data_IF_340049732522
#
_entry.id   IF_340049732522
#
_cell.length_a   1.000
_cell.length_b   1.000
_cell.length_c   1.000
_cell.angle_alpha   90.00
_cell.angle_beta   90.00
_cell.angle_gamma   90.00
#
_symmetry.space_group_name_H-M   'P 1'
#
loop_
_entity.id
_entity.type
_entity.pdbx_description
1 polymer ?
#
# COMPACT_ATOMS: atom_id res chain seq x y z
N UNK A 1 13.23 -36.59 -17.21
CA UNK A 1 12.78 -36.24 -15.30
C UNK A 1 12.61 -34.78 -15.94
N UNK A 2 11.64 -34.56 -15.86
CA UNK A 2 11.02 -32.27 -16.63
C UNK A 2 12.05 -32.32 -14.93
N UNK A 3 13.10 -31.20 -15.33
CA UNK A 3 13.39 -30.77 -14.16
C UNK A 3 12.13 -29.93 -13.69
N UNK A 4 11.62 -30.05 -12.82
CA UNK A 4 10.63 -29.11 -11.74
C UNK A 4 11.68 -28.05 -10.94
N UNK A 5 11.62 -26.94 -11.89
CA UNK A 5 12.17 -25.87 -11.14
C UNK A 5 11.88 -24.98 -10.19
N UNK A 6 11.53 -25.71 -9.32
CA UNK A 6 10.73 -24.89 -7.98
C UNK A 6 11.63 -23.08 -7.50
N UNK A 7 11.10 -22.61 -8.64
CA UNK A 7 12.09 -21.23 -7.78
C UNK A 7 11.44 -21.12 -7.16
N UNK A 8 11.77 -20.94 -5.46
CA UNK A 8 11.33 -20.68 -4.29
C UNK A 8 10.14 -19.58 -4.37
N UNK A 9 9.31 -19.90 -4.56
CA UNK A 9 7.70 -19.25 -4.62
C UNK A 9 7.27 -18.70 -3.25
N UNK A 10 7.34 -17.76 -3.29
CA UNK A 10 7.43 -16.41 -1.91
C UNK A 10 8.03 -16.41 -0.88
N UNK A 11 9.43 -15.01 -0.96
CA UNK A 11 9.99 -14.69 -0.02
C UNK A 11 9.46 -13.87 1.10
N UNK A 12 9.51 -13.90 1.97
CA UNK A 12 8.48 -13.15 3.25
C UNK A 12 8.87 -11.68 3.56
N UNK A 13 10.04 -11.43 2.73
CA UNK A 13 10.60 -10.06 2.55
C UNK A 13 9.76 -9.24 1.64
N UNK A 14 9.90 -9.83 0.31
CA UNK A 14 8.45 -9.75 -1.01
C UNK A 14 7.34 -9.59 -0.32
N UNK A 15 6.43 -10.01 0.54
CA UNK A 15 5.45 -10.12 1.17
C UNK A 15 5.40 -9.12 2.21
N UNK A 16 6.42 -8.81 2.68
CA UNK A 16 6.00 -7.26 3.44
C UNK A 16 6.34 -6.21 2.66
N UNK A 17 7.07 -6.12 1.52
CA UNK A 17 7.10 -5.03 0.84
C UNK A 17 5.56 -4.74 0.47
N UNK A 18 5.25 -6.14 -0.39
CA UNK A 18 4.07 -5.27 -0.85
C UNK A 18 2.93 -5.42 -0.44
N UNK A 19 2.52 -5.56 1.08
CA UNK A 19 2.16 -5.77 2.15
C UNK A 19 1.78 -3.71 1.96
N UNK A 20 3.21 -3.79 2.70
CA UNK A 20 3.46 -2.36 3.12
C UNK A 20 3.14 -1.11 2.21
N UNK A 21 3.39 -1.33 0.72
CA UNK A 21 2.96 -0.99 -0.43
C UNK A 21 1.30 -0.74 -0.44
N UNK A 22 0.20 -1.84 -0.42
CA UNK A 22 -0.99 -1.77 -0.15
C UNK A 22 -1.61 -1.12 0.82
N UNK A 23 -1.04 -1.77 2.01
CA UNK A 23 -1.35 -0.01 3.63
C UNK A 23 -1.11 1.50 2.81
N UNK A 24 0.35 1.60 2.57
CA UNK A 24 0.14 3.26 2.23
C UNK A 24 -1.12 3.31 1.15
N UNK A 25 -1.45 2.50 0.14
CA UNK A 25 -1.95 3.05 -1.03
C UNK A 25 -3.55 2.71 -0.45
N UNK A 26 -4.00 1.97 0.53
CA UNK A 26 -5.23 1.74 0.82
C UNK A 26 -5.32 3.32 1.89
N UNK A 27 -4.06 3.65 2.91
CA UNK A 27 -4.06 4.48 3.48
C UNK A 27 -4.21 6.02 2.36
N UNK A 28 -3.97 6.00 1.39
CA UNK A 28 -4.11 7.12 0.79
C UNK A 28 -5.29 7.37 0.09
N UNK A 29 -5.77 6.41 -0.18
CA UNK A 29 -7.41 6.12 -0.92
C UNK A 29 -8.50 6.22 -0.18
N UNK A 30 -8.18 5.38 1.65
CA UNK A 30 -9.30 5.98 2.71
C UNK A 30 -9.04 7.76 3.02
N UNK A 31 -7.73 8.23 3.07
CA UNK A 31 -7.95 9.48 3.01
C UNK A 31 -8.36 10.09 2.01
N UNK A 32 -8.56 10.28 1.14
CA UNK A 32 -9.39 10.95 0.07
C UNK A 32 -10.87 10.40 0.24
N UNK A 33 -11.33 9.54 0.18
CA UNK A 33 -12.77 9.27 0.95
C UNK A 33 -12.95 9.79 2.08
N UNK A 34 -12.31 9.47 3.06
CA UNK A 34 -12.80 10.71 4.50
C UNK A 34 -13.03 11.66 4.16
N UNK A 35 -11.50 12.37 3.50
CA UNK A 35 -11.29 13.83 3.08
C UNK A 35 -12.84 14.50 2.07
N UNK A 36 -13.66 13.88 1.49
CA UNK A 36 -15.03 14.36 0.63
C UNK A 36 -15.54 14.25 1.15
N UNK A 37 -16.21 12.65 1.79
CA UNK A 37 -17.05 12.72 2.81
C UNK A 37 -17.47 13.72 3.99
N UNK A 38 -16.40 14.16 4.23
CA UNK A 38 -16.65 14.81 5.83
C UNK A 38 -17.14 16.30 5.11
N UNK A 39 -16.27 16.73 4.36
CA UNK A 39 -16.59 18.13 3.39
C UNK A 39 -18.22 17.91 3.06
N UNK A 40 -18.41 17.24 2.36
CA UNK A 40 -19.78 17.20 1.75
C UNK A 40 -21.03 17.34 2.93
N UNK A 41 -20.68 16.35 3.99
CA UNK A 41 -21.70 16.48 4.90
C UNK A 41 -21.89 17.45 5.97
N UNK A 42 -20.19 18.40 6.17
CA UNK A 42 -20.14 19.22 6.60
C UNK A 42 -20.62 20.27 6.09
N UNK A 43 -20.34 20.72 5.01
CA UNK A 43 -20.62 21.76 3.99
C UNK A 43 -22.53 21.74 4.14
N UNK A 44 -22.75 20.48 3.35
CA UNK A 44 -24.70 20.68 3.45
C UNK A 44 -25.21 20.95 4.93
N UNK A 45 -24.71 20.62 5.89
CA UNK A 45 -25.00 21.06 7.54
C UNK A 45 -25.03 22.15 7.66
N UNK A 46 -23.75 22.85 7.25
CA UNK A 46 -23.91 24.52 7.14
C UNK A 46 -24.41 25.34 6.51
N UNK A 47 -24.72 24.38 5.42
CA UNK A 47 -25.27 25.73 4.60
C UNK A 47 -26.93 25.10 4.74
N UNK A 48 -27.74 24.50 5.78
CA UNK A 48 -28.67 24.17 6.09
C UNK A 48 -28.92 25.00 7.85
N UNK A 49 -28.00 25.07 8.66
CA UNK A 49 -27.45 26.36 9.41
C UNK A 49 -28.10 27.59 8.77
N UNK A 50 -26.94 28.03 8.17
CA UNK A 50 -27.05 29.28 7.65
C UNK A 50 -28.24 29.78 7.04
N UNK A 51 -29.21 28.57 6.67
CA UNK A 51 -30.39 29.05 5.84
C UNK A 51 -31.46 29.44 7.09
N UNK A 52 -31.28 28.37 7.98
CA UNK A 52 -32.50 28.90 9.22
C UNK A 52 -32.02 30.13 9.82
N UNK A 53 -30.34 30.59 10.18
CA UNK A 53 -30.08 31.68 11.09
C UNK A 53 -30.93 32.57 9.92
N UNK A 54 -30.82 32.90 8.54
CA UNK A 54 -31.37 33.99 7.76
C UNK A 54 -32.70 33.75 7.73
N UNK A 55 -33.30 32.98 8.55
CA UNK A 55 -35.12 33.62 8.67
C UNK A 55 -35.46 34.21 9.79
N UNK A 56 -35.94 35.53 9.45
CA UNK A 56 -36.88 36.79 9.78
C UNK A 56 -37.51 36.32 11.53
N UNK A 57 -37.78 35.25 11.27
CA UNK A 57 -38.50 34.61 12.41
C UNK A 57 -38.23 32.75 12.37
N UNK A 58 -37.64 32.85 13.13
CA UNK A 58 -37.12 31.00 13.14
C UNK A 58 -38.24 30.58 14.02
N UNK A 59 -38.83 29.44 14.13
CA UNK A 59 -39.89 28.72 15.25
C UNK A 59 -38.91 27.62 16.33
N UNK A 60 -39.75 27.19 16.67
CA UNK A 60 -38.92 26.19 18.14
C UNK A 60 -38.36 24.61 16.99
N UNK A 61 -38.75 24.76 16.21
CA UNK A 61 -38.83 23.34 15.56
C UNK A 61 -37.11 23.26 14.44
N UNK A 62 -36.98 24.91 14.24
CA UNK A 62 -35.89 25.56 13.31
C UNK A 62 -34.60 25.60 14.59
N UNK A 63 -35.19 26.04 15.63
CA UNK A 63 -34.35 25.81 16.76
C UNK A 63 -33.51 24.43 16.93
N UNK A 64 -34.35 23.95 17.45
CA UNK A 64 -34.05 22.50 17.50
C UNK A 64 -33.30 21.93 16.29
N UNK A 65 -33.79 21.90 15.45
CA UNK A 65 -32.95 21.46 13.61
C UNK A 65 -31.55 22.45 13.96
N UNK A 66 -31.28 22.99 14.35
CA UNK A 66 -30.45 23.80 14.20
C UNK A 66 -29.25 23.14 15.20
N UNK A 67 -29.60 23.06 16.49
CA UNK A 67 -28.78 22.71 17.64
C UNK A 67 -28.32 21.08 17.07
N UNK A 68 -29.11 20.31 16.71
CA UNK A 68 -29.05 18.89 16.00
C UNK A 68 -28.14 19.32 14.95
N UNK A 69 -27.76 20.11 13.92
CA UNK A 69 -27.19 20.39 12.40
C UNK A 69 -25.63 20.30 13.82
N UNK A 70 -25.62 21.12 14.13
CA UNK A 70 -24.55 22.07 14.63
C UNK A 70 -23.79 20.44 15.40
N UNK A 71 -24.63 19.86 16.33
CA UNK A 71 -24.50 18.59 16.75
C UNK A 71 -23.41 17.65 15.86
N UNK A 72 -24.35 17.20 14.77
CA UNK A 72 -23.20 16.22 13.49
C UNK A 72 -22.80 16.79 13.29
N UNK A 73 -22.47 18.22 13.10
CA UNK A 73 -20.90 18.83 12.56
C UNK A 73 -19.71 18.67 13.23
N UNK A 74 -19.98 18.87 14.70
CA UNK A 74 -19.07 18.48 16.02
C UNK A 74 -19.00 17.22 15.71
N UNK A 75 -19.64 16.04 15.59
CA UNK A 75 -19.60 14.53 15.65
C UNK A 75 -18.35 14.46 14.43
N UNK A 76 -18.80 15.09 13.27
CA UNK A 76 -18.45 14.58 12.12
C UNK A 76 -16.97 14.95 12.40
N UNK A 77 -16.38 15.93 12.56
CA UNK A 77 -15.43 16.54 12.81
C UNK A 77 -14.80 16.26 13.68
N UNK A 78 -14.64 15.69 15.20
CA UNK A 78 -14.46 14.53 16.13
C UNK A 78 -13.96 13.04 15.26
N UNK A 79 -14.84 12.18 14.33
CA UNK A 79 -14.42 11.22 13.58
C UNK A 79 -13.74 11.35 12.63
N UNK A 80 -13.43 12.46 11.64
CA UNK A 80 -12.25 13.03 10.63
C UNK A 80 -11.42 12.86 11.71
N UNK A 81 -11.16 13.74 12.94
CA UNK A 81 -9.94 13.81 13.32
C UNK A 81 -9.29 12.25 14.30
N UNK A 82 -10.63 11.58 14.35
CA UNK A 82 -9.89 10.27 14.91
C UNK A 82 -9.86 9.24 13.60
N UNK A 83 -10.38 9.20 12.54
CA UNK A 83 -9.77 8.40 10.69
C UNK A 83 -8.49 9.49 10.79
N UNK A 84 -8.12 9.99 10.76
CA UNK A 84 -6.95 10.81 10.31
C UNK A 84 -6.02 10.50 10.76
N UNK A 85 -5.94 10.82 12.51
CA UNK A 85 -4.77 9.57 13.52
C UNK A 85 -4.75 8.20 13.01
N UNK A 86 -5.95 7.19 12.38
CA UNK A 86 -5.63 6.01 12.08
C UNK A 86 -4.76 5.45 11.01
N UNK A 87 -5.09 6.92 10.20
CA UNK A 87 -5.18 6.91 8.54
C UNK A 87 -3.41 6.78 8.96
N UNK A 88 -2.97 7.91 9.53
CA UNK A 88 -1.16 8.79 9.57
C UNK A 88 -0.39 7.44 10.17
N UNK A 89 -1.07 6.86 11.22
CA UNK A 89 -0.74 5.45 11.81
C UNK A 89 -0.63 4.27 10.67
N UNK A 90 -1.39 3.92 10.25
CA UNK A 90 -1.52 2.73 9.32
C UNK A 90 -0.69 3.19 7.94
N UNK A 91 -0.76 4.44 7.39
CA UNK A 91 0.23 4.95 6.73
C UNK A 91 1.79 5.01 6.98
N UNK A 92 2.31 5.15 8.33
CA UNK A 92 3.70 5.02 8.49
C UNK A 92 3.79 3.88 9.02
N UNK A 93 3.10 2.64 9.54
CA UNK A 93 3.25 0.85 9.69
C UNK A 93 3.52 0.48 7.86
N UNK A 94 2.66 1.50 7.53
CA UNK A 94 3.14 0.71 5.88
C UNK A 94 4.68 0.92 5.45
N UNK A 95 4.94 2.02 5.76
CA UNK A 95 6.26 2.52 5.41
C UNK A 95 6.90 1.84 5.27
N UNK A 96 7.19 1.59 6.80
CA UNK A 96 7.67 1.07 8.05
C UNK A 96 8.44 -0.64 7.74
N UNK A 97 7.51 -1.02 7.26
CA UNK A 97 7.22 -2.60 6.84
C UNK A 97 7.53 -2.97 5.09
N UNK A 98 7.32 -2.01 4.49
CA UNK A 98 7.52 -1.92 3.59
C UNK A 98 8.86 -1.97 2.46
N UNK A 99 9.20 -0.76 3.28
CA UNK A 99 10.75 -0.04 2.91
C UNK A 99 11.55 -1.65 3.95
N UNK A 100 10.96 -2.03 5.47
CA UNK A 100 12.19 -3.01 5.75
C UNK A 100 12.17 -4.21 4.89
N UNK A 101 10.96 -4.60 4.42
CA UNK A 101 10.69 -5.83 3.29
C UNK A 101 12.04 -5.65 2.17
N UNK A 102 11.64 -4.16 1.67
CA UNK A 102 12.23 -4.25 0.31
C UNK A 102 14.02 -4.21 0.58
N UNK A 103 14.44 -3.56 1.84
CA UNK A 103 15.89 -3.52 2.29
C UNK A 103 16.27 -5.00 2.82
N UNK A 104 15.57 -5.94 3.43
CA UNK A 104 15.84 -7.04 3.55
C UNK A 104 15.86 -8.04 2.05
N UNK A 105 15.08 -7.87 1.14
CA UNK A 105 15.15 -8.23 -0.02
C UNK A 105 16.26 -7.99 -0.63
N UNK A 106 16.82 -6.88 -1.08
CA UNK A 106 17.67 -6.09 -1.58
C UNK A 106 18.77 -6.52 -1.35
N UNK A 107 19.02 -6.70 0.21
CA UNK A 107 20.56 -7.29 0.58
C UNK A 107 20.66 -8.63 0.76
N UNK A 108 19.37 -9.29 1.14
CA UNK A 108 19.72 -10.89 1.64
C UNK A 108 19.34 -11.91 0.81
N UNK A 109 18.40 -11.62 -0.17
CA UNK A 109 17.75 -12.70 -0.89
C UNK A 109 17.99 -12.15 -2.58
N UNK A 110 18.17 -10.93 -3.20
CA UNK A 110 18.74 -11.11 -4.06
C UNK A 110 20.04 -11.50 -4.38
N UNK A 111 21.22 -11.00 -3.52
CA UNK A 111 22.12 -11.81 -3.78
C UNK A 111 22.19 -13.47 -3.92
N UNK A 112 21.43 -14.29 -3.59
CA UNK A 112 21.68 -15.34 -2.76
C UNK A 112 20.73 -16.42 -4.50
N UNK A 113 19.79 -15.07 -4.66
CA UNK A 113 18.83 -15.85 -5.41
C UNK A 113 20.00 -15.38 -7.22
N UNK A 114 20.62 -14.33 -7.72
CA UNK A 114 21.80 -13.97 -8.44
C UNK A 114 22.43 -15.13 -8.57
N UNK A 115 23.00 -15.25 -7.50
CA UNK A 115 24.17 -16.57 -7.20
C UNK A 115 23.67 -17.80 -7.49
N UNK A 116 22.44 -18.13 -7.43
CA UNK A 116 21.46 -19.43 -7.52
C UNK A 116 21.23 -19.68 -9.31
N UNK A 117 20.92 -18.59 -9.75
CA UNK A 117 20.40 -18.15 -11.23
C UNK A 117 22.04 -18.59 -11.64
N UNK A 118 23.02 -18.06 -11.57
CA UNK A 118 24.53 -17.99 -11.98
C UNK A 118 24.97 -19.79 -12.08
N UNK A 119 24.78 -20.07 -11.18
CA UNK A 119 24.73 -21.77 -10.74
C UNK A 119 24.24 -22.20 -11.62
N UNK A 120 22.69 -22.12 -12.17
CA UNK A 120 22.40 -22.94 -12.63
C UNK A 120 22.51 -22.47 -14.21
N UNK A 121 22.89 -21.56 -15.20
CA UNK A 121 23.35 -20.86 -16.13
C UNK A 121 24.84 -22.08 -16.29
N UNK A 122 25.82 -21.88 -15.61
CA UNK A 122 27.22 -22.69 -15.53
C UNK A 122 26.57 -24.05 -15.78
N UNK A 123 25.71 -24.60 -15.25
CA UNK A 123 25.35 -26.43 -15.00
C UNK A 123 25.16 -26.56 -16.03
N UNK A 124 23.93 -25.49 -17.37
CA UNK A 124 23.43 -26.14 -18.34
C UNK A 124 24.23 -25.51 -19.37
N UNK A 125 24.90 -24.94 -19.00
CA UNK A 125 26.55 -24.63 -20.68
C UNK A 125 27.08 -25.99 -20.23
N UNK A 126 27.07 -26.47 -19.54
CA UNK A 126 27.74 -27.65 -19.07
C UNK A 126 27.26 -29.35 -19.65
N UNK A 127 26.28 -28.80 -19.91
CA UNK A 127 25.54 -29.80 -20.32
C UNK A 127 25.26 -29.71 -21.89
N UNK A 128 25.27 -28.79 -22.08
CA UNK A 128 25.25 -28.48 -23.37
C UNK A 128 26.75 -28.72 -24.43
N UNK A 129 27.92 -28.48 -23.51
CA UNK A 129 29.30 -28.78 -23.98
C UNK A 129 29.23 -30.31 -23.85
N UNK A 130 28.53 -31.06 -22.65
CA UNK A 130 28.65 -32.66 -23.28
C UNK A 130 27.60 -32.86 -24.44
N UNK A 131 26.69 -32.81 -24.44
CA UNK A 131 25.60 -32.69 -25.64
C UNK A 131 26.59 -32.53 -27.06
N UNK A 132 26.78 -31.63 -27.26
CA UNK A 132 27.85 -31.19 -28.57
C UNK A 132 28.73 -31.72 -28.92
N UNK A 133 29.61 -32.63 -28.02
CA UNK A 133 30.63 -33.10 -27.94
C UNK A 133 32.40 -32.32 -27.82
N UNK A 134 31.95 -30.59 -27.49
CA UNK A 134 32.82 -29.90 -27.03
C UNK A 134 33.62 -30.10 -26.03
N UNK A 135 34.90 -30.46 -26.32
CA UNK A 135 35.82 -30.21 -24.92
C UNK A 135 36.33 -28.86 -24.74
N UNK A 136 36.80 -28.90 -23.61
CA UNK A 136 36.47 -27.86 -22.85
C UNK A 136 37.36 -26.60 -23.10
N UNK A 137 38.24 -26.26 -24.64
CA UNK A 137 39.14 -25.55 -24.90
C UNK A 137 38.28 -24.32 -26.03
N UNK A 138 37.10 -25.02 -26.52
CA UNK A 138 35.95 -23.93 -27.07
C UNK A 138 35.30 -23.15 -26.46
N UNK A 139 35.33 -22.65 -25.13
CA UNK A 139 34.64 -22.15 -24.10
C UNK A 139 34.94 -20.52 -24.55
N UNK A 140 33.81 -20.02 -25.23
CA UNK A 140 34.24 -18.25 -25.01
C UNK A 140 33.63 -17.49 -23.55
N UNK A 141 35.41 -16.98 -22.80
CA UNK A 141 35.29 -15.82 -22.30
C UNK A 141 33.92 -14.68 -22.44
N UNK A 142 33.08 -14.81 -21.70
CA UNK A 142 32.58 -13.53 -21.99
C UNK A 142 32.98 -12.99 -20.66
N UNK A 143 33.45 -11.68 -20.29
CA UNK A 143 33.53 -10.86 -19.31
C UNK A 143 31.98 -9.99 -18.87
#
# INVERSE_FOLDING_TARGET
MTPGFSIPTDNIYKFYALLGLALILSSVLAFVYVYDTNRARTLGWSEEIRLIEKKARADQADKERKELLETMVQIENENKKFYMKILSMSFGVGIGIGVLGLLAWQFSVQPRADRLVELQINSLELEIAIKEGQTKKDRPRYF
#
